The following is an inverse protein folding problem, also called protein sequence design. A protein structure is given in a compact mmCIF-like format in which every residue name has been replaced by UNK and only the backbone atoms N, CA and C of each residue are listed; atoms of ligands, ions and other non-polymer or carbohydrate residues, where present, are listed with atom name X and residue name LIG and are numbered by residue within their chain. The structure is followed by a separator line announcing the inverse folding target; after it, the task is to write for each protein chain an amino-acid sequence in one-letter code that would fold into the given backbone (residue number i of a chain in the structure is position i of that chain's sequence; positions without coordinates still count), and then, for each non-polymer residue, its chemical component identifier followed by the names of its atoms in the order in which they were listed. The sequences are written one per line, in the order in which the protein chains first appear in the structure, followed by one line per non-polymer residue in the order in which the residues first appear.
data_IF_208120248858
#
_entry.id   IF_208120248858
#
_cell.length_a   1.000
_cell.length_b   1.000
_cell.length_c   1.000
_cell.angle_alpha   90.00
_cell.angle_beta   90.00
_cell.angle_gamma   90.00
#
_symmetry.space_group_name_H-M   'P 1'
#
loop_
_entity.id
_entity.type
_entity.pdbx_description
1 polymer ?
#
# COMPACT_ATOMS: atom_id res chain seq x y z
N UNK A 1 4.61 15.33 -3.75
CA UNK A 1 3.02 15.92 -4.06
C UNK A 1 2.47 15.03 -5.39
N UNK A 2 3.20 15.27 -7.02
CA UNK A 2 3.01 15.20 -7.93
C UNK A 2 3.06 13.70 -8.21
N UNK A 3 3.10 12.95 -7.33
CA UNK A 3 3.06 11.20 -7.83
C UNK A 3 1.76 10.30 -6.94
N UNK A 4 1.51 11.22 -5.92
CA UNK A 4 0.21 11.27 -5.46
C UNK A 4 -1.11 11.62 -6.24
N UNK A 5 -0.73 12.58 -6.42
CA UNK A 5 -2.00 12.89 -7.66
C UNK A 5 -2.15 12.68 -8.65
N UNK A 6 -1.04 11.95 -9.36
CA UNK A 6 -1.41 11.31 -10.16
C UNK A 6 -1.60 9.76 -10.21
N UNK A 7 -1.39 9.21 -9.13
CA UNK A 7 -1.66 7.57 -8.29
C UNK A 7 -3.35 7.78 -8.34
N UNK A 8 -4.06 8.91 -7.76
CA UNK A 8 -5.46 9.40 -7.02
C UNK A 8 -6.02 9.59 -8.16
N UNK A 9 -5.46 10.80 -9.51
CA UNK A 9 -6.39 10.80 -10.68
C UNK A 9 -6.51 9.43 -11.89
N UNK A 10 -5.73 8.03 -11.42
CA UNK A 10 -5.45 7.15 -12.06
C UNK A 10 -6.16 6.12 -11.55
N UNK A 11 -6.71 5.97 -10.09
CA UNK A 11 -7.31 5.02 -9.33
C UNK A 11 -8.44 5.91 -9.69
N UNK A 12 -9.12 7.04 -9.01
CA UNK A 12 -10.45 7.71 -9.44
C UNK A 12 -10.80 7.87 -11.53
N UNK A 13 -9.93 7.62 -12.07
CA UNK A 13 -10.40 6.95 -13.79
C UNK A 13 -10.35 5.98 -13.49
N UNK A 14 -10.12 4.85 -12.85
CA UNK A 14 -10.09 3.19 -13.30
C UNK A 14 -11.24 2.90 -12.33
N UNK A 15 -11.84 3.47 -11.67
CA UNK A 15 -12.79 2.90 -11.28
C UNK A 15 -13.99 3.79 -11.58
N UNK A 16 -14.10 4.86 -12.46
CA UNK A 16 -15.14 5.40 -13.07
C UNK A 16 -15.48 4.50 -14.49
N UNK A 17 -14.20 4.70 -15.19
CA UNK A 17 -14.35 3.61 -16.19
C UNK A 17 -15.02 2.21 -15.95
N UNK A 18 -14.34 1.49 -15.11
CA UNK A 18 -14.84 0.09 -14.67
C UNK A 18 -16.24 -0.20 -14.18
N UNK A 19 -16.47 1.20 -13.78
CA UNK A 19 -18.03 1.48 -12.85
C UNK A 19 -19.18 1.61 -13.83
N UNK A 20 -18.59 2.08 -15.56
CA UNK A 20 -19.47 2.74 -16.16
C UNK A 20 -19.05 1.07 -17.26
N UNK A 21 -18.37 0.77 -17.25
CA UNK A 21 -18.27 -0.37 -18.21
C UNK A 21 -19.07 -2.22 -17.63
N UNK A 22 -19.03 -2.08 -16.54
CA UNK A 22 -19.48 -3.41 -15.92
C UNK A 22 -20.56 -2.79 -15.09
N UNK A 23 -21.62 -1.96 -15.41
CA UNK A 23 -23.07 -1.65 -14.79
C UNK A 23 -23.26 -2.65 -14.19
N UNK A 24 -23.32 -3.96 -14.42
CA UNK A 24 -24.29 -5.14 -14.06
C UNK A 24 -23.36 -5.61 -13.20
N UNK A 25 -22.02 -5.90 -12.50
CA UNK A 25 -21.62 -6.10 -11.60
C UNK A 25 -21.10 -4.47 -10.06
N UNK A 26 -21.58 -3.65 -10.32
CA UNK A 26 -21.97 -2.72 -9.68
C UNK A 26 -22.89 -3.38 -8.67
N UNK A 27 -22.61 -3.45 -7.04
CA UNK A 27 -23.48 -3.65 -6.09
C UNK A 27 -24.92 -2.88 -5.63
N UNK A 28 -25.71 -3.10 -5.69
CA UNK A 28 -27.23 -2.89 -5.22
C UNK A 28 -27.02 -1.54 -4.50
N UNK A 29 -27.12 -0.14 -4.72
CA UNK A 29 -27.22 0.43 -4.09
C UNK A 29 -27.85 0.61 -2.49
N UNK A 30 -27.46 0.21 -1.21
CA UNK A 30 -27.41 0.02 -0.17
C UNK A 30 -28.44 1.05 -0.15
N UNK A 31 -29.96 0.33 0.94
CA UNK A 31 -31.09 1.38 0.70
C UNK A 31 -31.12 2.43 1.68
N UNK A 32 -31.71 3.70 1.34
CA UNK A 32 -31.72 5.30 1.52
C UNK A 32 -31.09 5.38 2.62
N UNK A 33 -30.17 5.53 3.12
CA UNK A 33 -29.74 5.75 4.59
C UNK A 33 -30.00 7.27 4.55
N UNK A 34 -30.65 7.75 5.61
CA UNK A 34 -30.96 9.43 5.66
C UNK A 34 -29.76 9.62 6.25
N UNK A 35 -29.10 10.88 6.05
CA UNK A 35 -27.89 11.64 6.37
C UNK A 35 -27.36 11.70 7.60
N UNK A 36 -28.18 11.43 8.54
CA UNK A 36 -27.82 11.29 9.98
C UNK A 36 -27.47 9.92 10.23
N UNK A 37 -28.21 8.96 9.43
CA UNK A 37 -27.63 7.63 9.83
C UNK A 37 -26.44 7.35 8.99
N UNK A 38 -26.05 7.94 7.80
CA UNK A 38 -24.69 7.98 7.39
C UNK A 38 -23.61 8.58 8.27
N UNK A 39 -23.80 9.44 8.28
CA UNK A 39 -22.96 10.16 9.53
C UNK A 39 -22.61 9.50 11.00
N UNK A 40 -23.58 8.87 11.31
CA UNK A 40 -23.60 8.02 12.67
C UNK A 40 -22.83 6.93 12.22
N UNK A 41 -22.57 6.02 10.98
CA UNK A 41 -21.91 5.03 10.85
C UNK A 41 -20.64 5.51 10.43
N UNK A 42 -20.68 6.83 9.64
CA UNK A 42 -19.22 7.34 9.53
C UNK A 42 -18.45 7.61 10.81
N UNK A 43 -18.81 7.62 11.75
CA UNK A 43 -18.71 7.54 13.40
C UNK A 43 -17.77 6.15 13.91
N UNK A 44 -17.74 5.21 12.85
CA UNK A 44 -16.97 3.96 12.83
C UNK A 44 -15.40 4.06 12.45
N UNK A 45 -15.44 4.97 11.48
CA UNK A 45 -14.07 5.50 11.61
C UNK A 45 -12.90 6.33 12.39
N UNK A 46 -13.96 7.28 12.72
CA UNK A 46 -13.22 8.10 13.78
C UNK A 46 -11.98 7.44 14.79
N UNK A 47 -12.08 6.31 15.21
CA UNK A 47 -11.18 5.60 15.87
C UNK A 47 -9.98 4.97 14.59
N UNK A 48 -10.45 4.97 13.86
CA UNK A 48 -9.04 4.47 12.83
C UNK A 48 -8.54 5.79 12.16
N UNK A 49 -8.82 6.52 12.12
CA UNK A 49 -8.43 7.90 11.76
C UNK A 49 -7.39 8.77 12.91
N UNK A 50 -8.15 8.50 14.21
CA UNK A 50 -6.94 9.06 15.21
C UNK A 50 -6.09 7.96 15.67
N UNK A 51 -6.26 6.72 14.99
CA UNK A 51 -5.31 5.91 15.14
C UNK A 51 -3.79 6.58 14.01
N UNK A 52 -4.36 6.66 12.63
CA UNK A 52 -3.50 7.24 11.85
C UNK A 52 -2.40 8.41 12.59
N UNK A 53 -3.72 9.43 12.84
CA UNK A 53 -2.99 10.55 12.84
C UNK A 53 -2.27 10.25 14.26
N UNK A 54 -2.43 10.04 14.98
CA UNK A 54 -1.49 9.20 16.16
C UNK A 54 -0.08 8.67 15.88
N UNK A 55 -0.04 7.89 14.85
CA UNK A 55 0.94 7.28 14.55
C UNK A 55 2.22 8.45 13.21
N UNK A 56 1.09 8.98 12.68
CA UNK A 56 1.35 10.21 11.63
C UNK A 56 1.99 11.20 12.41
N UNK A 57 0.84 11.65 13.88
CA UNK A 57 1.59 12.85 14.72
C UNK A 57 2.68 12.27 15.44
N UNK A 58 3.00 11.04 16.33
CA UNK A 58 4.48 10.20 16.59
C UNK A 58 5.50 10.52 15.46
N UNK A 59 5.49 10.26 14.53
CA UNK A 59 6.77 10.12 13.59
C UNK A 59 7.05 11.63 13.18
N UNK A 60 6.37 12.32 13.07
CA UNK A 60 6.12 13.97 12.26
C UNK A 60 6.48 14.66 13.57
N UNK A 61 6.33 14.61 14.69
CA UNK A 61 6.41 15.27 15.69
C UNK A 61 8.26 14.67 16.92
N UNK A 62 8.37 13.80 16.10
CA UNK A 62 9.93 13.30 16.46
C UNK A 62 10.02 12.86 17.47
N UNK A 63 8.57 12.39 17.91
CA UNK A 63 8.39 11.81 19.47
C UNK A 63 8.43 9.73 19.55
N UNK A 64 8.32 8.64 18.30
CA UNK A 64 8.69 8.11 18.01
C UNK A 64 9.34 8.07 16.55
N UNK A 65 10.30 6.87 16.47
CA UNK A 65 11.03 6.53 15.31
C UNK A 65 9.86 5.73 14.50
N UNK A 66 10.24 5.34 13.43
CA UNK A 66 8.99 4.75 12.56
C UNK A 66 8.68 3.55 12.71
N UNK A 67 9.90 2.77 13.40
CA UNK A 67 9.49 1.62 14.12
C UNK A 67 8.77 1.10 15.31
N UNK A 68 9.16 2.34 15.79
CA UNK A 68 8.37 2.60 17.66
C UNK A 68 7.00 2.85 17.21
N UNK A 69 6.21 3.86 16.15
CA UNK A 69 5.37 4.13 15.54
C UNK A 69 4.61 2.82 14.68
N UNK A 70 5.43 1.91 14.03
CA UNK A 70 4.56 0.79 13.77
C UNK A 70 4.19 -0.08 14.67
N UNK A 71 4.96 -0.32 16.02
CA UNK A 71 4.21 -0.89 17.25
C UNK A 71 3.06 -0.06 17.99
N UNK A 72 2.72 0.93 18.21
CA UNK A 72 2.08 1.57 18.63
C UNK A 72 0.88 1.59 17.22
N UNK A 73 0.57 1.90 16.35
CA UNK A 73 0.09 1.17 15.02
C UNK A 73 -0.61 -0.37 15.37
N UNK A 74 0.02 -1.10 15.54
CA UNK A 74 -0.29 -2.55 15.71
C UNK A 74 -0.75 -2.48 17.46
N UNK A 75 -0.72 -2.20 18.06
CA UNK A 75 -1.19 -2.27 19.28
C UNK A 75 -2.79 -1.86 19.12
N UNK A 76 -2.81 -0.42 18.97
CA UNK A 76 -3.86 0.71 18.43
C UNK A 76 -4.95 -0.35 17.74
N UNK A 77 -4.39 -0.85 16.33
CA UNK A 77 -5.33 -1.52 16.00
C UNK A 77 -6.04 -2.86 16.45
N UNK A 78 -5.11 -3.63 17.52
CA UNK A 78 -5.61 -4.49 18.71
C UNK A 78 -6.57 -3.77 19.29
N UNK A 79 -6.28 -2.80 19.93
CA UNK A 79 -7.46 -2.38 21.07
C UNK A 79 -9.05 -2.27 20.01
N UNK A 80 -8.60 -1.65 18.75
CA UNK A 80 -9.95 -1.21 18.00
C UNK A 80 -10.66 -2.23 17.69
N UNK A 81 -9.68 -3.64 17.27
CA UNK A 81 -10.33 -4.49 16.96
C UNK A 81 -10.86 -5.00 18.30
N UNK A 82 -10.70 -5.17 19.21
CA UNK A 82 -11.60 -5.43 20.06
C UNK A 82 -12.69 -4.97 20.95
N UNK A 83 -12.71 -3.21 20.21
CA UNK A 83 -13.71 -2.80 21.03
C UNK A 83 -15.08 -2.60 20.14
N UNK A 84 -14.22 -3.10 18.74
CA UNK A 84 -15.28 -2.99 18.15
C UNK A 84 -16.04 -4.64 17.94
N UNK A 85 -15.23 -5.70 18.64
CA UNK A 85 -16.42 -7.03 18.89
C UNK A 85 -15.19 -7.96 17.73
N UNK A 86 -14.84 -7.66 16.80
CA UNK A 86 -14.20 -7.99 15.64
C UNK A 86 -13.29 -9.41 15.43
N UNK A 87 -12.24 -8.93 17.22
CA UNK A 87 -11.36 -9.76 17.20
C UNK A 87 -12.31 -11.20 17.68
N UNK A 88 -11.06 -12.24 17.51
CA UNK A 88 -11.67 -13.67 17.52
C UNK A 88 -10.50 -14.60 16.99
N UNK A 89 -10.07 -15.78 17.39
CA UNK A 89 -9.32 -16.78 16.83
C UNK A 89 -9.48 -16.91 15.99
N UNK A 90 -10.67 -16.84 15.23
CA UNK A 90 -10.60 -17.15 13.54
C UNK A 90 -10.15 -15.81 12.69
N UNK A 91 -10.48 -14.51 13.01
CA UNK A 91 -10.13 -13.56 12.26
C UNK A 91 -8.62 -13.18 12.84
N UNK A 92 -8.14 -13.49 13.59
CA UNK A 92 -6.81 -13.05 14.26
C UNK A 92 -5.51 -14.34 13.34
N UNK A 93 -6.16 -15.34 13.16
CA UNK A 93 -5.63 -16.27 12.39
C UNK A 93 -5.52 -15.92 10.50
N UNK A 94 -6.92 -15.67 10.31
CA UNK A 94 -7.17 -15.40 9.09
C UNK A 94 -6.16 -13.91 8.65
N UNK A 95 -6.32 -13.09 9.52
CA UNK A 95 -5.52 -11.60 9.11
C UNK A 95 -3.93 -12.09 9.20
N UNK A 96 -3.57 -12.75 9.89
CA UNK A 96 -2.29 -13.40 10.39
C UNK A 96 -1.59 -13.92 8.86
N UNK A 97 -2.52 -15.17 8.14
CA UNK A 97 -2.19 -15.94 7.52
C UNK A 97 -2.17 -14.80 6.02
N UNK A 98 -2.87 -14.28 5.75
CA UNK A 98 -2.94 -13.20 4.91
C UNK A 98 -2.18 -12.20 4.81
N UNK A 99 -1.36 -11.78 5.85
CA UNK A 99 -0.51 -10.82 5.74
C UNK A 99 1.11 -11.26 5.20
N UNK A 100 1.20 -13.02 6.12
CA UNK A 100 1.98 -13.64 5.78
C UNK A 100 2.43 -14.41 3.96
N UNK A 101 0.74 -14.36 3.65
CA UNK A 101 0.92 -14.58 2.21
C UNK A 101 1.41 -13.68 1.73
N UNK A 102 0.80 -12.45 1.81
CA UNK A 102 1.63 -11.17 0.74
C UNK A 102 3.08 -11.16 1.04
N UNK A 103 3.83 -11.15 2.08
CA UNK A 103 5.01 -10.98 2.62
C UNK A 103 5.75 -12.17 2.01
N UNK A 104 5.41 -13.57 1.94
CA UNK A 104 6.24 -14.31 1.44
C UNK A 104 5.93 -13.79 -0.29
N UNK A 105 5.23 -13.64 -0.97
CA UNK A 105 5.06 -13.54 -2.22
C UNK A 105 6.22 -11.61 -3.08
N UNK A 106 6.03 -11.24 -2.30
CA UNK A 106 7.05 -10.16 -1.96
C UNK A 106 8.58 -10.76 -1.47
N UNK A 107 8.88 -11.78 -0.84
CA UNK A 107 10.07 -12.17 -0.54
C UNK A 107 10.60 -12.84 -1.68
N UNK A 108 9.82 -13.78 -2.50
CA UNK A 108 10.12 -14.51 -3.57
C UNK A 108 10.53 -13.65 -4.61
N UNK A 109 9.66 -12.67 -4.73
CA UNK A 109 10.23 -11.80 -5.94
C UNK A 109 11.06 -11.19 -6.00
N UNK A 110 11.43 -10.81 -4.30
CA UNK A 110 12.90 -10.07 -4.12
C UNK A 110 13.89 -11.07 -3.97
N UNK A 111 13.51 -12.02 -3.43
CA UNK A 111 14.64 -13.36 -3.62
C UNK A 111 14.97 -13.82 -5.49
N UNK A 112 14.14 -13.88 -6.26
CA UNK A 112 14.18 -13.49 -7.23
C UNK A 112 15.03 -12.65 -8.28
N UNK A 113 14.67 -11.76 -7.96
CA UNK A 113 15.43 -10.32 -8.34
C UNK A 113 16.81 -10.32 -7.97
N UNK A 114 17.14 -10.39 -6.62
CA UNK A 114 18.35 -10.23 -5.72
C UNK A 114 19.40 -11.51 -6.83
N UNK A 115 18.93 -12.62 -6.73
CA UNK A 115 19.29 -14.00 -7.58
C UNK A 115 19.90 -13.33 -8.99
N UNK A 116 18.80 -12.34 -9.87
CA UNK A 116 19.02 -12.30 -11.12
C UNK A 116 19.88 -10.80 -11.22
N UNK A 117 20.36 -10.12 -10.39
CA UNK A 117 21.10 -9.31 -10.30
C UNK A 117 22.67 -9.96 -9.89
N UNK A 118 22.59 -10.78 -9.29
CA UNK A 118 24.09 -11.22 -8.68
C UNK A 118 24.64 -12.59 -10.17
N UNK A 119 23.78 -12.90 -11.17
CA UNK A 119 23.68 -13.75 -12.09
C UNK A 119 24.33 -12.49 -13.55
N UNK A 120 23.88 -11.57 -13.43
CA UNK A 120 24.06 -10.17 -14.17
C UNK A 120 24.85 -9.77 -14.23
N UNK A 121 25.16 -9.63 -12.67
CA UNK A 121 27.03 -9.18 -12.25
C UNK A 121 28.03 -9.62 -12.48
N UNK A 122 27.60 -11.65 -12.68
CA UNK A 122 29.01 -12.09 -12.92
C UNK A 122 29.09 -12.76 -13.95
N UNK A 123 27.94 -12.15 -15.36
CA UNK A 123 28.05 -11.97 -16.71
C UNK A 123 28.50 -10.97 -16.90
N UNK A 124 28.62 -9.98 -16.19
CA UNK A 124 28.78 -8.40 -16.76
C UNK A 124 28.06 -7.61 -17.42
N UNK A 125 26.75 -8.44 -17.46
CA UNK A 125 26.02 -7.80 -18.53
C UNK A 125 25.41 -6.40 -18.68
N UNK A 126 25.16 -5.94 -17.23
CA UNK A 126 24.91 -4.61 -17.45
C UNK A 126 26.56 -3.60 -17.64
N UNK A 127 27.46 -3.82 -17.66
CA UNK A 127 28.87 -3.00 -17.78
C UNK A 127 29.16 -3.13 -19.48
N UNK A 128 28.81 -4.35 -19.96
CA UNK A 128 28.99 -4.55 -21.71
C UNK A 128 27.98 -3.76 -22.41
N UNK A 129 26.76 -3.58 -21.52
CA UNK A 129 25.87 -2.59 -22.29
C UNK A 129 26.01 -1.32 -21.62
N UNK A 130 26.94 -0.68 -20.89
CA UNK A 130 27.19 0.62 -20.16
C UNK A 130 28.39 0.88 -21.33
N UNK A 131 29.57 0.03 -22.08
CA UNK A 131 30.27 0.02 -22.65
C UNK A 131 29.86 0.13 -24.28
N UNK A 132 28.86 -0.55 -24.69
CA UNK A 132 28.49 -0.46 -25.88
C UNK A 132 27.50 0.92 -25.93
N UNK A 133 26.51 1.45 -25.19
CA UNK A 133 25.94 2.79 -25.11
C UNK A 133 26.96 3.71 -25.12
N UNK A 134 28.25 3.72 -24.92
CA UNK A 134 29.15 4.62 -24.09
C UNK A 134 30.06 4.26 -25.73
N UNK A 135 30.25 3.41 -26.48
CA UNK A 135 30.81 3.47 -27.86
C UNK A 135 29.67 3.98 -28.55
N UNK A 136 28.74 4.36 -28.01
CA UNK A 136 27.80 5.18 -29.60
C UNK A 136 27.55 6.66 -29.11
N UNK A 137 28.89 7.64 -28.54
CA UNK A 137 29.21 8.63 -28.54
C UNK A 137 28.33 9.91 -28.34
N UNK A 138 27.06 9.41 -27.48
CA UNK A 138 26.12 10.02 -27.27
C UNK A 138 26.40 11.24 -26.70
N UNK A 139 25.54 12.56 -26.70
CA UNK A 139 26.14 13.48 -26.01
C UNK A 139 25.06 13.32 -24.74
N UNK A 140 25.33 13.77 -23.55
CA UNK A 140 24.96 14.05 -22.27
C UNK A 140 23.45 14.01 -22.11
N UNK A 141 22.79 14.85 -23.32
CA UNK A 141 21.55 15.21 -23.17
C UNK A 141 20.62 13.62 -24.17
N UNK A 142 21.13 13.00 -24.30
CA UNK A 142 20.40 11.75 -24.71
C UNK A 142 20.64 10.43 -23.94
N UNK A 143 21.35 10.90 -23.04
CA UNK A 143 21.95 9.25 -21.82
C UNK A 143 20.83 9.32 -20.80
N UNK A 144 20.17 10.72 -20.45
CA UNK A 144 19.01 10.71 -19.46
C UNK A 144 17.91 10.25 -19.84
#
# INVERSE_FOLDING_TARGET
VFPGLLLASLFMGWVVLWSLLNKDRIPAADASTTFVEKLRLSASLIPVALLIGAVLGSIYLGIATATEAAALGVLGSFVIAATQGALSRATFIASLMGATRLYCMIALILAGSAFLTLAMGYIGLPRHLAEWISGLGLPQAGLL
#
